data_IF_025969138528
#
_entry.id   IF_025969138528
#
_cell.length_a   1.000
_cell.length_b   1.000
_cell.length_c   1.000
_cell.angle_alpha   90.00
_cell.angle_beta   90.00
_cell.angle_gamma   90.00
#
_symmetry.space_group_name_H-M   'P 1'
#
loop_
_entity.id
_entity.type
_entity.pdbx_description
1 polymer ?
#
# COMPACT_ATOMS: atom_id res chain seq x y z
N UNK A 1 -22.47 71.44 45.50
CA UNK A 1 -21.29 71.32 46.70
C UNK A 1 -20.27 70.50 45.75
N UNK A 2 -18.96 71.36 45.50
CA UNK A 2 -18.10 70.24 45.15
C UNK A 2 -16.80 70.06 46.13
N UNK A 3 -15.86 69.03 46.07
CA UNK A 3 -14.50 68.69 46.16
C UNK A 3 -14.10 67.78 47.00
N UNK A 4 -13.44 66.78 45.84
CA UNK A 4 -12.37 66.06 46.17
C UNK A 4 -11.94 64.54 47.07
N UNK A 5 -11.53 63.68 46.24
CA UNK A 5 -10.79 62.35 46.33
C UNK A 5 -10.06 62.36 47.82
N UNK A 6 -9.57 61.22 48.22
CA UNK A 6 -7.63 60.74 47.27
C UNK A 6 -8.50 58.36 47.10
N UNK A 7 -7.21 58.51 46.32
CA UNK A 7 -6.89 57.29 45.87
C UNK A 7 -6.03 56.29 47.26
N UNK A 8 -6.34 55.01 46.95
CA UNK A 8 -4.60 54.80 46.76
C UNK A 8 -4.84 53.12 45.55
N UNK A 9 -3.33 53.73 45.00
CA UNK A 9 -2.84 51.96 44.67
C UNK A 9 -2.75 51.07 44.55
N UNK A 10 -2.77 50.04 43.97
CA UNK A 10 -2.67 48.49 44.10
C UNK A 10 -2.02 48.11 42.85
N UNK A 11 -0.57 47.84 42.46
CA UNK A 11 -0.30 47.04 41.41
C UNK A 11 -0.34 45.54 41.88
N UNK A 12 -0.69 44.65 41.31
CA UNK A 12 0.16 43.55 40.71
C UNK A 12 -0.07 42.00 39.42
N UNK A 13 1.14 41.69 39.36
CA UNK A 13 1.99 40.82 38.54
C UNK A 13 1.06 40.31 37.50
N UNK A 14 2.12 40.70 36.09
CA UNK A 14 2.25 39.56 35.25
C UNK A 14 2.47 38.73 35.52
N UNK A 15 1.44 37.27 34.87
CA UNK A 15 1.41 36.30 34.52
C UNK A 15 2.63 35.86 33.95
N UNK A 16 3.85 35.15 34.62
CA UNK A 16 5.02 34.31 34.02
C UNK A 16 4.54 32.98 33.34
N UNK A 17 4.09 32.65 32.23
CA UNK A 17 4.15 31.36 31.22
C UNK A 17 5.41 31.36 30.83
N UNK A 18 5.95 30.48 31.60
CA UNK A 18 7.63 29.75 31.23
C UNK A 18 6.71 29.05 30.41
N UNK A 19 7.20 28.81 28.95
CA UNK A 19 7.00 27.48 28.40
C UNK A 19 8.00 26.67 28.16
N UNK A 20 8.27 25.70 28.52
CA UNK A 20 9.03 24.44 28.69
C UNK A 20 8.93 23.67 27.59
N UNK A 21 10.30 23.47 26.53
CA UNK A 21 10.28 23.20 25.18
C UNK A 21 10.31 21.27 25.51
N UNK A 22 8.89 20.28 25.31
CA UNK A 22 9.01 19.30 25.49
C UNK A 22 9.08 18.75 23.95
N UNK A 23 10.71 18.10 24.28
CA UNK A 23 11.53 17.05 23.28
C UNK A 23 10.69 15.85 22.91
N UNK A 24 10.05 16.20 21.65
CA UNK A 24 9.45 14.95 20.97
C UNK A 24 10.48 14.48 20.68
N UNK A 25 11.36 13.52 20.76
CA UNK A 25 11.91 12.39 20.05
C UNK A 25 11.37 11.20 19.25
N UNK A 26 10.72 11.69 18.31
CA UNK A 26 10.07 10.77 17.08
C UNK A 26 10.96 10.01 16.64
N UNK A 27 10.99 8.75 16.99
CA UNK A 27 11.78 7.58 16.80
C UNK A 27 11.31 7.38 15.26
N UNK A 28 11.74 7.45 14.25
CA UNK A 28 11.64 7.17 12.85
C UNK A 28 12.02 5.50 13.22
N UNK A 29 10.65 4.51 13.19
CA UNK A 29 10.84 3.61 13.03
C UNK A 29 11.18 3.27 11.33
N UNK A 30 12.30 2.43 11.27
CA UNK A 30 12.89 2.51 9.49
C UNK A 30 11.85 1.07 8.49
N UNK A 31 11.15 1.61 7.92
CA UNK A 31 10.41 1.52 7.15
C UNK A 31 11.59 0.75 5.91
N UNK A 32 11.82 0.00 6.60
CA UNK A 32 12.90 -1.66 5.65
C UNK A 32 11.65 -2.04 4.33
N UNK A 33 11.72 -1.54 3.66
CA UNK A 33 11.07 -1.87 2.20
C UNK A 33 12.40 -2.46 1.41
N UNK A 34 12.38 -3.09 2.15
CA UNK A 34 14.02 -4.41 0.69
C UNK A 34 12.87 -4.42 -0.07
N UNK A 35 12.55 -3.82 -1.23
CA UNK A 35 12.24 -3.92 -2.82
C UNK A 35 12.59 -5.03 -2.90
N UNK A 36 12.44 -6.37 -3.31
CA UNK A 36 13.35 -7.42 -4.08
C UNK A 36 12.04 -7.24 -5.16
N UNK A 37 12.91 -6.58 -5.86
CA UNK A 37 12.41 -5.78 -6.81
C UNK A 37 12.47 -7.33 -8.08
N UNK A 38 11.55 -8.13 -8.08
CA UNK A 38 11.57 -9.29 -8.97
C UNK A 38 11.68 -8.67 -10.46
N UNK A 39 12.84 -8.90 -10.85
CA UNK A 39 12.87 -8.55 -12.02
C UNK A 39 12.15 -8.92 -13.46
N UNK A 40 10.91 -8.00 -13.50
CA UNK A 40 10.05 -8.20 -14.24
C UNK A 40 10.43 -7.66 -15.38
N UNK A 41 10.75 -8.82 -16.23
CA UNK A 41 10.56 -8.67 -17.75
C UNK A 41 9.35 -8.18 -18.17
N UNK A 42 9.65 -7.99 -19.65
CA UNK A 42 8.30 -7.86 -20.58
C UNK A 42 7.59 -9.30 -21.11
N UNK A 43 6.15 -8.99 -20.45
CA UNK A 43 5.65 -10.56 -20.86
C UNK A 43 5.78 -10.78 -22.27
N UNK A 44 6.02 -12.15 -22.57
CA UNK A 44 5.54 -12.65 -23.76
C UNK A 44 4.31 -12.92 -23.67
N UNK A 45 4.12 -14.66 -24.78
CA UNK A 45 3.14 -14.87 -25.03
C UNK A 45 2.67 -15.92 -23.73
N UNK A 46 1.62 -16.52 -23.71
CA UNK A 46 0.98 -17.24 -22.04
C UNK A 46 1.44 -16.52 -21.02
N UNK A 47 1.38 -14.99 -20.75
CA UNK A 47 1.45 -14.60 -19.24
C UNK A 47 0.01 -14.16 -19.21
N UNK A 48 -0.97 -14.68 -17.92
CA UNK A 48 -1.60 -14.64 -17.16
C UNK A 48 -1.97 -13.61 -15.62
N UNK A 49 -2.88 -13.24 -15.62
CA UNK A 49 -3.75 -12.59 -14.08
C UNK A 49 -4.75 -13.18 -13.76
N UNK A 50 -5.35 -13.00 -12.50
CA UNK A 50 -6.87 -13.22 -11.70
C UNK A 50 -6.97 -12.11 -11.87
N UNK A 51 -8.32 -12.01 -12.06
CA UNK A 51 -9.48 -10.65 -12.06
C UNK A 51 -10.57 -11.20 -11.70
N UNK A 52 -11.73 -10.13 -11.19
CA UNK A 52 -12.66 -10.45 -9.98
C UNK A 52 -13.10 -8.90 -10.14
N UNK A 53 -14.23 -8.65 -10.93
CA UNK A 53 -15.19 -7.37 -10.77
C UNK A 53 -15.07 -6.96 -9.96
N UNK A 54 -15.02 -7.38 -8.17
CA UNK A 54 -15.90 -7.52 -6.68
C UNK A 54 -14.43 -7.05 -5.98
N UNK A 55 -13.33 -6.90 -6.81
CA UNK A 55 -12.07 -7.12 -6.19
C UNK A 55 -11.26 -6.10 -6.44
N UNK A 56 -10.19 -5.31 -5.82
CA UNK A 56 -9.19 -4.34 -5.69
C UNK A 56 -7.93 -5.11 -6.38
N UNK A 57 -7.39 -4.18 -7.63
CA UNK A 57 -6.37 -4.42 -8.31
C UNK A 57 -5.02 -5.23 -7.60
N UNK A 58 -5.19 -4.89 -6.03
CA UNK A 58 -3.94 -5.50 -5.17
C UNK A 58 -4.51 -6.74 -4.82
N UNK A 59 -5.83 -7.00 -4.32
CA UNK A 59 -6.27 -8.26 -4.51
C UNK A 59 -5.97 -9.42 -5.69
N UNK A 60 -6.79 -8.92 -6.64
CA UNK A 60 -6.25 -9.48 -8.19
C UNK A 60 -4.94 -9.79 -7.98
N UNK A 61 -4.04 -8.81 -7.82
CA UNK A 61 -2.15 -8.91 -8.38
C UNK A 61 -1.78 -10.14 -7.04
N UNK A 62 -2.54 -9.89 -5.56
CA UNK A 62 -1.97 -10.71 -4.69
C UNK A 62 -2.58 -12.22 -4.88
N UNK A 63 -3.78 -12.43 -5.89
CA UNK A 63 -3.94 -13.70 -6.08
C UNK A 63 -3.52 -14.52 -6.92
N UNK A 64 -3.16 -13.51 -8.01
CA UNK A 64 -1.84 -14.14 -9.12
C UNK A 64 -0.89 -14.42 -8.76
N UNK A 65 0.34 -13.56 -7.73
CA UNK A 65 1.26 -13.86 -7.50
C UNK A 65 1.30 -14.71 -6.59
N UNK A 66 0.47 -15.04 -5.65
CA UNK A 66 0.25 -16.31 -4.94
C UNK A 66 0.28 -17.43 -5.85
N UNK A 67 -0.34 -17.56 -6.76
CA UNK A 67 -0.71 -18.74 -7.70
C UNK A 67 0.74 -19.32 -8.27
N UNK A 68 1.17 -17.83 -8.97
CA UNK A 68 2.49 -17.91 -9.44
C UNK A 68 3.63 -18.31 -8.25
N UNK A 69 3.79 -17.85 -7.34
CA UNK A 69 4.97 -18.69 -6.80
C UNK A 69 5.11 -19.82 -6.41
N UNK A 70 3.22 -20.36 -6.37
CA UNK A 70 2.96 -22.33 -6.04
C UNK A 70 3.13 -22.46 -7.19
N UNK A 71 3.34 -22.28 -8.17
CA UNK A 71 3.65 -23.41 -9.56
C UNK A 71 5.59 -22.97 -9.67
N UNK A 72 5.77 -21.97 -8.86
CA UNK A 72 7.55 -21.76 -9.00
C UNK A 72 7.64 -20.88 -10.24
N UNK A 73 6.58 -20.32 -10.71
CA UNK A 73 7.06 -19.53 -12.15
C UNK A 73 7.57 -17.93 -11.65
N UNK A 74 8.07 -17.11 -12.55
CA UNK A 74 8.55 -16.32 -12.71
C UNK A 74 6.88 -14.90 -12.78
N UNK A 75 7.01 -13.77 -12.40
CA UNK A 75 5.54 -12.24 -12.43
C UNK A 75 6.86 -11.51 -13.90
N UNK A 76 5.81 -11.15 -14.76
CA UNK A 76 6.37 -10.62 -16.22
C UNK A 76 5.52 -9.32 -15.71
N UNK A 77 5.65 -8.64 -16.84
CA UNK A 77 5.02 -7.00 -16.54
C UNK A 77 4.09 -6.77 -17.90
N UNK A 78 3.04 -6.84 -18.27
CA UNK A 78 2.55 -6.56 -18.84
C UNK A 78 1.99 -5.09 -19.67
N UNK A 79 2.66 -4.94 -20.80
CA UNK A 79 2.66 -3.44 -20.91
C UNK A 79 1.27 -2.89 -21.50
N UNK A 80 0.64 -4.07 -22.33
CA UNK A 80 -0.91 -3.22 -22.79
C UNK A 80 -1.73 -2.97 -21.98
N UNK A 81 -1.91 -4.19 -20.23
CA UNK A 81 -2.97 -3.64 -19.70
C UNK A 81 -2.29 -2.75 -18.26
N UNK A 82 -0.72 -2.65 -18.51
CA UNK A 82 0.16 -1.91 -17.69
C UNK A 82 -0.31 -2.39 -16.36
N UNK A 83 0.30 -3.74 -16.05
CA UNK A 83 0.02 -4.97 -14.96
C UNK A 83 1.09 -5.79 -14.62
N UNK A 84 1.33 -6.46 -13.54
CA UNK A 84 1.74 -7.43 -13.57
C UNK A 84 0.90 -8.99 -13.92
N UNK A 85 1.49 -10.03 -14.17
CA UNK A 85 1.01 -10.88 -14.72
C UNK A 85 2.09 -12.09 -14.20
N UNK A 86 1.25 -13.42 -14.34
CA UNK A 86 2.31 -14.18 -13.89
C UNK A 86 2.89 -15.15 -15.55
N UNK A 87 4.19 -15.80 -15.42
CA UNK A 87 4.40 -16.05 -17.08
C UNK A 87 4.85 -18.00 -17.03
N UNK A 88 3.79 -18.92 -16.50
CA UNK A 88 3.49 -19.63 -16.67
C UNK A 88 4.19 -20.87 -18.08
N UNK A 89 4.74 -21.75 -17.87
CA UNK A 89 5.29 -22.22 -18.50
C UNK A 89 4.91 -23.50 -19.22
N UNK A 90 4.50 -24.10 -20.29
CA UNK A 90 3.75 -26.15 -20.65
C UNK A 90 2.40 -26.14 -19.50
N UNK A 91 2.71 -27.68 -18.76
CA UNK A 91 1.93 -27.85 -18.32
C UNK A 91 0.87 -26.65 -16.62
N UNK A 92 2.40 -26.16 -16.20
CA UNK A 92 1.96 -24.93 -15.49
C UNK A 92 0.75 -23.89 -15.94
N UNK A 93 0.28 -23.73 -17.61
CA UNK A 93 -0.52 -23.10 -18.00
C UNK A 93 -1.82 -23.18 -17.58
N UNK A 94 -2.42 -25.03 -17.77
CA UNK A 94 -3.41 -24.91 -17.14
C UNK A 94 -3.82 -25.23 -15.80
N UNK A 95 -2.62 -25.45 -14.89
CA UNK A 95 -2.68 -25.10 -13.33
C UNK A 95 -3.17 -23.87 -13.19
N UNK A 96 -2.49 -23.25 -13.68
CA UNK A 96 -2.45 -21.16 -13.67
C UNK A 96 -4.32 -20.83 -13.48
N UNK A 97 -4.95 -21.43 -14.43
CA UNK A 97 -6.24 -20.99 -14.97
C UNK A 97 -6.83 -21.87 -13.92
N UNK A 98 -6.72 -22.79 -13.82
CA UNK A 98 -7.63 -24.03 -12.90
C UNK A 98 -7.68 -23.35 -11.63
N UNK A 99 -6.48 -23.09 -11.41
CA UNK A 99 -6.70 -22.75 -9.90
C UNK A 99 -7.18 -21.09 -9.27
N UNK A 100 -7.37 -19.83 -10.67
CA UNK A 100 -7.68 -18.66 -10.59
C UNK A 100 -9.58 -19.41 -10.63
N UNK A 101 -9.79 -20.05 -11.26
CA UNK A 101 -10.81 -19.97 -11.07
C UNK A 101 -11.33 -20.90 -10.35
N UNK A 102 -11.13 -21.89 -9.28
CA UNK A 102 -11.11 -22.48 -8.08
C UNK A 102 -10.77 -21.35 -7.31
N UNK A 103 -10.59 -19.98 -7.12
CA UNK A 103 -10.77 -19.29 -6.01
C UNK A 103 -12.30 -18.63 -6.01
N UNK A 104 -12.98 -19.24 -6.63
CA UNK A 104 -14.38 -18.93 -6.79
C UNK A 104 -15.45 -17.97 -7.85
N UNK A 105 -16.78 -17.91 -7.41
CA UNK A 105 -17.79 -17.45 -8.51
C UNK A 105 -17.25 -15.54 -8.61
N UNK A 106 -16.69 -15.55 -9.96
CA UNK A 106 -16.39 -14.29 -10.30
C UNK A 106 -15.10 -14.15 -10.85
N UNK A 107 -14.21 -15.13 -9.85
CA UNK A 107 -12.81 -15.35 -10.52
C UNK A 107 -12.94 -15.59 -11.87
N UNK A 108 -12.14 -14.96 -13.16
CA UNK A 108 -11.46 -15.55 -14.30
C UNK A 108 -9.86 -14.69 -14.42
N UNK A 109 -9.23 -15.44 -15.59
CA UNK A 109 -7.73 -15.57 -15.68
C UNK A 109 -7.98 -14.27 -17.17
N UNK A 110 -7.31 -13.30 -17.49
CA UNK A 110 -6.81 -12.71 -18.62
C UNK A 110 -5.45 -12.89 -19.03
N UNK A 111 -5.24 -12.93 -20.39
CA UNK A 111 -3.56 -12.98 -20.50
C UNK A 111 -3.35 -11.61 -21.35
N UNK A 112 -2.23 -11.53 -20.70
CA UNK A 112 -1.62 -10.10 -20.98
C UNK A 112 -1.77 -10.38 -22.84
#
# INVERSE_FOLDING_TARGET
MTWRIPSPKAQFRQANVTALPTTFTMKFIYLGLLLSATTAYACGDNAYRCKNPNKTTAEEWKATHDICNNLKEDDCYCSHWAEYYCDPYGGNIQKFKDQCEAKGSDWYWNEC
#
